data_IF_064028644443
#
_entry.id   IF_064028644443
#
_cell.length_a   1.000
_cell.length_b   1.000
_cell.length_c   1.000
_cell.angle_alpha   90.00
_cell.angle_beta   90.00
_cell.angle_gamma   90.00
#
_symmetry.space_group_name_H-M   'P 1'
#
loop_
_entity.id
_entity.type
_entity.pdbx_description
1 polymer ?
#
# COMPACT_ATOMS: atom_id res chain seq x y z
N UNK A 1 -51.74 -35.24 -0.94
CA UNK A 1 -50.48 -35.62 -0.66
C UNK A 1 -49.73 -34.09 -1.75
N UNK A 2 -49.95 -33.66 -2.47
CA UNK A 2 -49.02 -32.46 -3.20
C UNK A 2 -48.49 -31.38 -2.13
N UNK A 3 -49.26 -30.98 -1.63
CA UNK A 3 -48.93 -30.02 -0.42
C UNK A 3 -47.81 -30.62 0.90
N UNK A 4 -48.35 -31.65 1.14
CA UNK A 4 -47.43 -32.21 2.18
C UNK A 4 -46.03 -32.59 1.80
N UNK A 5 -45.81 -33.07 0.41
CA UNK A 5 -44.44 -33.09 -0.07
C UNK A 5 -44.13 -32.03 -0.25
N UNK A 6 -44.42 -30.61 -0.86
CA UNK A 6 -43.85 -29.00 -0.61
C UNK A 6 -43.27 -28.90 0.30
N UNK A 7 -44.22 -29.13 1.47
CA UNK A 7 -44.08 -28.65 3.12
C UNK A 7 -42.64 -29.55 3.49
N UNK A 8 -42.32 -30.71 3.16
CA UNK A 8 -41.46 -31.88 3.47
C UNK A 8 -39.98 -31.29 2.25
N UNK A 9 -40.42 -30.82 1.45
CA UNK A 9 -39.16 -30.60 0.74
C UNK A 9 -39.10 -28.92 1.12
N UNK A 10 -39.91 -28.22 1.22
CA UNK A 10 -39.46 -27.07 1.75
C UNK A 10 -38.30 -26.82 3.14
N UNK A 11 -38.72 -27.75 4.51
CA UNK A 11 -38.37 -28.03 5.50
C UNK A 11 -36.97 -28.84 5.17
N UNK A 12 -36.68 -29.95 4.45
CA UNK A 12 -35.11 -30.23 3.81
C UNK A 12 -34.42 -29.36 3.41
N UNK A 13 -35.19 -28.33 2.76
CA UNK A 13 -33.76 -27.67 1.86
C UNK A 13 -33.46 -26.58 2.87
N UNK A 14 -34.55 -25.96 3.89
CA UNK A 14 -34.12 -25.31 5.24
C UNK A 14 -32.81 -25.80 6.08
N UNK A 15 -32.95 -27.29 6.29
CA UNK A 15 -32.20 -27.97 7.10
C UNK A 15 -30.71 -27.84 6.68
N UNK A 16 -30.75 -28.45 5.05
CA UNK A 16 -29.56 -28.50 4.37
C UNK A 16 -28.96 -27.01 4.18
N UNK A 17 -29.29 -25.93 3.99
CA UNK A 17 -28.79 -24.63 4.32
C UNK A 17 -28.44 -24.34 5.71
N UNK A 18 -28.58 -24.71 6.96
CA UNK A 18 -28.09 -24.40 8.29
C UNK A 18 -27.17 -25.39 8.37
N UNK A 19 -26.91 -26.27 7.59
CA UNK A 19 -25.61 -27.48 7.92
C UNK A 19 -24.13 -27.25 7.16
N UNK A 20 -24.52 -26.17 6.12
CA UNK A 20 -23.15 -25.18 5.05
C UNK A 20 -22.71 -24.29 5.69
N UNK A 21 -23.78 -23.54 6.33
CA UNK A 21 -23.16 -22.10 7.42
C UNK A 21 -23.06 -22.38 8.45
N UNK A 22 -23.09 -23.50 9.42
CA UNK A 22 -22.28 -24.39 10.39
C UNK A 22 -20.93 -24.49 10.20
N UNK A 23 -20.40 -25.17 9.21
CA UNK A 23 -19.56 -25.78 8.60
C UNK A 23 -18.16 -24.66 8.54
N UNK A 24 -18.88 -23.73 7.36
CA UNK A 24 -18.61 -22.22 7.17
C UNK A 24 -17.48 -21.43 8.46
N UNK A 25 -18.52 -21.47 9.62
CA UNK A 25 -18.45 -20.93 10.82
C UNK A 25 -17.14 -22.08 11.62
N UNK A 26 -17.67 -23.56 11.71
CA UNK A 26 -16.19 -23.69 12.08
C UNK A 26 -14.99 -23.83 11.83
N UNK A 27 -14.41 -23.64 10.50
CA UNK A 27 -13.30 -23.44 9.80
C UNK A 27 -13.22 -22.12 10.26
N UNK A 28 -13.45 -21.17 10.51
CA UNK A 28 -13.65 -20.02 10.51
C UNK A 28 -13.04 -19.98 11.46
N UNK A 29 -13.34 -20.85 12.69
CA UNK A 29 -13.27 -20.42 14.21
C UNK A 29 -11.80 -21.88 13.77
N UNK A 30 -11.43 -21.94 13.59
CA UNK A 30 -10.63 -23.30 13.32
C UNK A 30 -9.33 -22.49 12.94
N UNK A 31 -9.37 -21.38 11.61
CA UNK A 31 -9.08 -20.42 11.12
C UNK A 31 -7.97 -19.90 12.01
N UNK A 32 -8.86 -18.62 12.82
CA UNK A 32 -8.59 -17.79 13.77
C UNK A 32 -7.72 -18.14 14.73
N UNK A 33 -7.72 -19.52 15.27
CA UNK A 33 -7.00 -20.18 16.41
C UNK A 33 -5.33 -20.78 15.75
N UNK A 34 -5.69 -21.00 14.54
CA UNK A 34 -4.05 -21.13 13.87
C UNK A 34 -4.19 -19.96 13.40
N UNK A 35 -4.04 -18.76 13.26
CA UNK A 35 -3.55 -17.35 13.13
C UNK A 35 -3.53 -16.98 14.22
N UNK A 36 -4.30 -16.62 15.32
CA UNK A 36 -3.29 -16.58 17.09
C UNK A 36 -2.31 -17.39 16.94
N UNK A 37 -2.00 -18.36 16.85
CA UNK A 37 -0.70 -19.12 16.91
C UNK A 37 0.04 -18.86 16.61
N UNK A 38 0.03 -18.30 15.41
CA UNK A 38 0.98 -17.76 14.48
C UNK A 38 1.14 -18.57 12.94
N UNK A 39 0.41 -19.30 13.05
CA UNK A 39 0.06 -20.90 12.08
C UNK A 39 -0.19 -20.15 10.98
N UNK A 40 0.20 -19.15 10.22
CA UNK A 40 -0.47 -18.72 8.73
C UNK A 40 -0.82 -19.19 7.47
N UNK A 41 -0.08 -19.72 7.60
CA UNK A 41 -0.26 -21.10 6.58
C UNK A 41 -1.58 -22.05 6.67
N UNK A 42 -1.55 -22.63 7.95
CA UNK A 42 -2.55 -23.72 8.37
C UNK A 42 -3.98 -22.75 8.28
N UNK A 43 -3.80 -21.54 8.93
CA UNK A 43 -5.05 -20.38 8.70
C UNK A 43 -5.65 -20.41 7.53
N UNK A 44 -5.02 -19.84 6.82
CA UNK A 44 -5.45 -19.58 5.22
C UNK A 44 -6.01 -21.08 4.31
N UNK A 45 -4.82 -22.48 4.57
CA UNK A 45 -6.16 -23.71 4.12
C UNK A 45 -7.42 -23.62 5.28
N UNK A 46 -7.29 -23.09 5.97
CA UNK A 46 -8.94 -23.19 6.87
C UNK A 46 -10.00 -22.21 6.69
N UNK A 47 -9.50 -20.78 6.29
CA UNK A 47 -10.06 -19.81 6.07
C UNK A 47 -10.55 -20.56 4.12
N UNK A 48 -9.54 -21.07 3.42
CA UNK A 48 -10.38 -21.71 2.00
C UNK A 48 -11.19 -22.58 1.69
N UNK A 49 -11.12 -23.48 3.07
CA UNK A 49 -12.27 -24.50 3.39
C UNK A 49 -13.72 -23.90 3.62
N UNK A 50 -13.81 -23.01 4.51
CA UNK A 50 -14.89 -22.09 4.78
C UNK A 50 -15.90 -21.21 3.46
N UNK A 51 -14.40 -20.91 2.59
CA UNK A 51 -15.00 -20.00 1.29
C UNK A 51 -15.77 -21.68 0.84
N UNK A 52 -15.00 -22.82 0.11
CA UNK A 52 -15.88 -23.73 -0.06
C UNK A 52 -17.22 -24.07 0.42
N UNK A 53 -17.26 -23.75 1.64
CA UNK A 53 -18.53 -23.98 2.05
C UNK A 53 -19.92 -23.10 1.61
N UNK A 54 -19.02 -21.61 1.87
CA UNK A 54 -19.93 -20.27 1.25
C UNK A 54 -18.95 -20.06 0.39
N UNK A 55 -19.35 -19.48 -0.71
CA UNK A 55 -18.30 -18.83 -1.81
C UNK A 55 -18.49 -17.36 -1.39
N UNK A 56 -19.74 -16.40 -0.69
CA UNK A 56 -20.10 -15.36 -0.12
C UNK A 56 -19.64 -15.30 0.96
N UNK A 57 -18.45 -15.88 1.49
CA UNK A 57 -18.16 -15.64 3.09
C UNK A 57 -17.07 -14.25 2.89
N UNK A 58 -17.62 -12.91 3.38
CA UNK A 58 -16.43 -11.96 3.47
C UNK A 58 -15.65 -12.45 4.52
N UNK A 59 -15.92 -12.80 5.69
CA UNK A 59 -15.21 -13.12 6.95
C UNK A 59 -14.40 -13.98 6.63
N UNK A 60 -14.19 -15.11 5.77
CA UNK A 60 -13.33 -16.08 5.29
C UNK A 60 -12.38 -15.75 4.52
N UNK A 61 -12.82 -14.52 3.58
CA UNK A 61 -12.18 -14.18 2.51
C UNK A 61 -11.24 -13.14 2.80
N UNK A 62 -12.06 -12.12 3.90
CA UNK A 62 -10.68 -11.09 4.75
C UNK A 62 -9.88 -11.36 5.30
N UNK A 63 -10.12 -13.04 6.12
CA UNK A 63 -9.16 -13.56 6.79
C UNK A 63 -7.42 -14.38 5.96
N UNK A 64 -8.83 -14.76 4.45
CA UNK A 64 -7.24 -15.19 3.80
C UNK A 64 -6.20 -14.23 3.47
N UNK A 65 -7.15 -12.87 3.33
CA UNK A 65 -5.59 -11.74 2.90
C UNK A 65 -4.97 -11.59 4.10
N UNK A 66 -5.40 -11.60 5.24
CA UNK A 66 -4.48 -11.21 6.55
C UNK A 66 -3.69 -12.38 6.97
N UNK A 67 -4.16 -13.63 6.52
CA UNK A 67 -3.03 -14.51 6.47
C UNK A 67 -2.32 -15.01 5.47
N UNK A 68 -2.30 -14.30 4.11
CA UNK A 68 -1.19 -13.84 3.15
C UNK A 68 -0.23 -12.87 3.35
N UNK A 69 -1.19 -12.25 4.18
CA UNK A 69 -0.35 -10.74 4.69
C UNK A 69 1.34 -11.13 5.57
N UNK A 70 0.29 -12.21 6.67
CA UNK A 70 1.07 -12.75 8.02
C UNK A 70 2.48 -13.56 7.02
N UNK A 71 1.99 -14.09 6.15
CA UNK A 71 3.08 -15.01 5.17
C UNK A 71 4.27 -14.11 4.84
N UNK A 72 3.96 -12.78 4.80
CA UNK A 72 4.73 -11.63 3.78
C UNK A 72 4.50 -12.12 2.15
N UNK A 73 3.38 -12.40 1.56
CA UNK A 73 2.94 -12.75 0.50
C UNK A 73 2.05 -11.72 0.49
N UNK A 74 2.32 -10.61 -0.16
CA UNK A 74 1.96 -8.96 -0.24
C UNK A 74 1.26 -8.90 -1.45
N UNK A 75 1.95 -9.39 -2.44
CA UNK A 75 1.24 -9.52 -3.72
C UNK A 75 -0.36 -10.34 -3.89
N UNK A 76 -0.04 -11.54 -2.93
CA UNK A 76 -1.13 -12.28 -3.13
C UNK A 76 -2.28 -11.62 -2.10
N UNK A 77 -1.55 -11.39 -1.35
CA UNK A 77 -2.89 -10.40 -0.28
C UNK A 77 -3.53 -8.82 -1.00
N UNK A 78 -2.61 -8.34 -1.80
CA UNK A 78 -2.75 -7.37 -2.54
C UNK A 78 -4.24 -8.04 -3.09
N UNK A 79 -3.95 -8.69 -3.98
CA UNK A 79 -5.28 -9.27 -5.31
C UNK A 79 -6.41 -9.74 -4.04
N UNK A 80 -6.04 -10.44 -3.08
CA UNK A 80 -7.04 -11.05 -2.40
C UNK A 80 -8.19 -9.25 -2.01
N UNK A 81 -7.57 -8.85 -1.07
CA UNK A 81 -7.99 -7.10 -0.89
C UNK A 81 -8.78 -6.43 -2.29
N UNK A 82 -8.21 -6.62 -3.46
CA UNK A 82 -8.46 -6.14 -4.14
C UNK A 82 -9.80 -6.34 -4.77
N UNK A 83 -9.71 -7.75 -4.92
CA UNK A 83 -10.99 -8.39 -5.46
C UNK A 83 -12.20 -8.11 -4.59
N UNK A 84 -11.83 -8.37 -3.14
CA UNK A 84 -12.88 -8.09 -2.02
C UNK A 84 -13.14 -6.75 -2.05
N UNK A 85 -12.71 -5.69 -2.57
CA UNK A 85 -12.53 -4.08 -2.62
C UNK A 85 -13.93 -3.89 -3.63
N UNK A 86 -13.92 -4.85 -4.25
CA UNK A 86 -14.73 -4.60 -5.87
C UNK A 86 -15.80 -5.24 -5.61
N UNK A 87 -16.30 -5.78 -4.44
CA UNK A 87 -17.71 -6.47 -4.11
C UNK A 87 -18.81 -5.08 -3.18
N UNK A 88 -19.77 -5.31 -3.41
CA UNK A 88 -20.96 -4.63 -2.79
C UNK A 88 -20.76 -5.05 -1.08
N UNK A 89 -20.27 -4.36 -0.22
CA UNK A 89 -20.42 -4.54 1.24
C UNK A 89 -20.75 -3.27 2.04
N UNK A 90 -20.92 -3.17 3.05
CA UNK A 90 -20.64 -1.83 4.04
C UNK A 90 -19.45 -1.07 3.96
N UNK A 91 -19.84 0.00 4.53
CA UNK A 91 -18.82 0.94 4.45
C UNK A 91 -17.88 1.22 5.34
N UNK A 92 -18.02 0.24 6.50
CA UNK A 92 -17.36 -0.47 7.65
C UNK A 92 -16.33 -1.08 6.86
N UNK A 93 -16.90 -2.16 6.21
CA UNK A 93 -15.79 -3.41 5.52
C UNK A 93 -15.22 -3.04 4.50
N UNK A 94 -15.70 -1.86 3.72
CA UNK A 94 -14.56 -1.30 2.77
C UNK A 94 -13.65 -0.37 3.57
N UNK A 95 -13.63 0.21 4.70
CA UNK A 95 -12.65 0.62 5.15
C UNK A 95 -11.74 -0.03 6.13
N UNK A 96 -12.04 -1.37 6.21
CA UNK A 96 -11.01 -2.18 6.78
C UNK A 96 -10.31 -3.02 5.51
N UNK A 97 -11.10 -3.35 4.47
CA UNK A 97 -10.45 -3.75 3.23
C UNK A 97 -9.24 -2.37 2.84
N UNK A 98 -9.92 -1.42 2.45
CA UNK A 98 -8.99 -0.65 2.24
C UNK A 98 -7.60 -0.19 2.81
N UNK A 99 -8.09 -0.28 4.35
CA UNK A 99 -6.97 -0.02 5.37
C UNK A 99 -6.07 -1.51 5.35
N UNK A 100 -6.12 -2.60 4.95
CA UNK A 100 -5.31 -3.87 4.63
C UNK A 100 -4.78 -4.06 3.24
N UNK A 101 -5.38 -3.86 2.29
CA UNK A 101 -4.76 -3.56 1.01
C UNK A 101 -3.47 -2.54 0.98
N UNK A 102 -4.20 -0.94 1.91
CA UNK A 102 -3.00 -0.14 1.88
C UNK A 102 -1.56 -0.66 2.70
N UNK A 103 -1.65 -1.55 3.91
CA UNK A 103 -0.84 -2.31 4.50
C UNK A 103 -0.40 -3.61 3.19
N UNK A 104 -0.87 -4.01 2.85
CA UNK A 104 -0.02 -4.95 1.58
C UNK A 104 0.77 -4.74 0.72
N UNK A 105 0.49 -3.25 -0.12
CA UNK A 105 0.98 -2.23 -0.93
C UNK A 105 2.53 -2.01 -0.42
N UNK A 106 1.95 -1.34 0.56
CA UNK A 106 2.89 -0.38 1.75
C UNK A 106 4.22 -1.51 2.11
N UNK A 107 4.04 -2.95 2.48
CA UNK A 107 5.16 -3.64 1.99
C UNK A 107 5.20 -4.18 1.19
N UNK A 108 4.77 -4.41 0.05
CA UNK A 108 5.34 -4.76 -1.15
C UNK A 108 5.82 -3.39 -1.74
N UNK A 109 6.12 -2.62 -1.03
CA UNK A 109 6.66 -1.05 -1.73
C UNK A 109 6.04 -0.17 -2.86
N UNK A 110 4.95 -1.06 -2.99
CA UNK A 110 3.90 0.34 -4.21
C UNK A 110 3.45 1.54 -3.32
N UNK A 111 3.86 2.17 -2.89
CA UNK A 111 3.98 3.25 -1.76
C UNK A 111 2.52 4.22 -2.34
N UNK A 112 2.90 4.73 -3.69
CA UNK A 112 2.00 5.86 -4.22
C UNK A 112 0.64 4.83 -4.47
N UNK A 113 -0.03 3.91 -4.93
CA UNK A 113 -0.85 3.28 -4.59
C UNK A 113 -1.99 2.61 -3.00
N UNK A 114 -0.37 2.55 -1.86
CA UNK A 114 -0.42 2.45 -0.83
C UNK A 114 -1.60 3.56 0.03
N UNK A 115 -0.76 5.05 -0.35
CA UNK A 115 -1.71 6.09 -0.17
C UNK A 115 -2.91 6.11 -0.69
N UNK A 116 -2.69 6.13 -2.16
CA UNK A 116 -4.71 6.14 -2.45
C UNK A 116 -5.62 5.20 -1.74
N UNK A 117 -4.81 3.67 -1.18
CA UNK A 117 -5.59 2.74 -0.45
C UNK A 117 -6.13 3.43 0.99
N UNK A 118 -5.13 3.67 2.01
CA UNK A 118 -5.50 4.78 2.85
C UNK A 118 -6.58 5.60 2.82
N UNK A 119 -6.34 6.63 1.66
CA UNK A 119 -7.15 7.67 1.61
C UNK A 119 -8.55 6.78 1.74
N UNK A 120 -8.37 6.05 0.15
CA UNK A 120 -10.36 5.28 0.35
C UNK A 120 -10.64 4.53 1.74
N UNK A 121 -9.87 4.37 2.54
CA UNK A 121 -10.40 3.70 3.84
C UNK A 121 -10.88 4.91 4.68
N UNK A 122 -10.16 6.18 4.72
CA UNK A 122 -10.31 7.37 6.03
C UNK A 122 -11.49 7.89 4.79
N UNK A 123 -11.84 7.73 3.83
CA UNK A 123 -13.48 8.69 3.26
C UNK A 123 -14.34 7.79 4.20
N UNK A 124 -14.39 6.56 4.13
CA UNK A 124 -15.17 5.77 4.88
C UNK A 124 -15.17 5.68 6.18
N UNK A 125 -13.80 5.36 7.05
CA UNK A 125 -13.81 5.60 8.30
C UNK A 125 -12.84 6.64 8.34
N UNK A 126 -13.34 8.02 8.71
CA UNK A 126 -12.61 9.35 8.94
C UNK A 126 -11.66 9.28 10.59
N UNK A 127 -12.67 8.61 11.20
CA UNK A 127 -11.42 8.35 12.88
C UNK A 127 -11.03 7.63 12.95
N UNK A 128 -10.45 6.51 11.78
CA UNK A 128 -9.35 5.58 12.03
C UNK A 128 -7.98 6.14 12.29
N UNK A 129 -7.75 6.35 13.57
CA UNK A 129 -6.38 6.68 13.87
C UNK A 129 -4.91 5.68 13.29
N UNK A 130 -5.55 3.96 13.10
CA UNK A 130 -4.00 3.54 12.52
C UNK A 130 -3.94 3.47 11.16
N UNK A 131 -5.13 4.11 10.39
CA UNK A 131 -5.29 4.41 9.16
C UNK A 131 -4.73 5.92 8.84
N UNK A 132 -4.87 6.98 9.60
CA UNK A 132 -4.10 8.09 9.57
C UNK A 132 -2.39 7.76 9.65
N UNK A 133 -2.34 7.22 10.92
CA UNK A 133 -1.04 6.65 11.04
C UNK A 133 -0.49 6.13 9.96
N UNK A 134 -0.95 5.48 9.33
CA UNK A 134 -0.11 4.37 8.50
C UNK A 134 0.41 5.65 6.51
N UNK A 135 -1.27 6.29 6.86
CA UNK A 135 -1.37 7.42 5.57
C UNK A 135 0.43 8.32 5.58
N UNK A 136 0.06 8.88 6.72
CA UNK A 136 1.24 9.68 7.04
C UNK A 136 2.67 9.00 6.80
N UNK A 137 2.37 8.16 7.31
CA UNK A 137 3.87 7.06 7.30
C UNK A 137 4.20 6.92 5.69
N UNK A 138 3.28 6.37 4.93
CA UNK A 138 3.85 6.09 3.53
C UNK A 138 4.29 7.36 2.79
N UNK A 139 3.47 8.68 2.98
CA UNK A 139 3.43 9.83 2.74
C UNK A 139 5.02 10.71 3.22
N UNK A 140 5.72 10.50 3.97
CA UNK A 140 6.71 10.33 3.98
C UNK A 140 7.71 9.58 3.62
N UNK A 141 7.52 8.28 3.81
CA UNK A 141 8.77 7.41 2.62
C UNK A 141 8.71 7.71 1.10
N UNK A 142 7.41 8.36 0.82
CA UNK A 142 7.35 8.49 -1.00
C UNK A 142 8.15 10.01 -1.16
N UNK A 143 8.16 11.15 0.19
CA UNK A 143 9.13 11.99 0.00
C UNK A 143 10.59 11.71 0.20
N UNK A 144 10.86 11.10 0.92
CA UNK A 144 12.19 10.62 1.03
C UNK A 144 12.89 10.25 -0.34
N UNK A 145 11.90 9.25 -0.90
CA UNK A 145 12.67 8.72 -1.70
C UNK A 145 12.56 9.30 -3.22
N UNK A 146 11.71 10.25 -3.25
CA UNK A 146 11.48 11.72 -4.05
C UNK A 146 13.18 12.50 -4.34
N UNK A 147 13.39 13.01 -2.73
CA UNK A 147 14.43 13.57 -2.08
C UNK A 147 15.45 12.93 -2.82
N UNK A 148 15.82 11.38 -2.66
CA UNK A 148 17.42 10.77 -2.79
C UNK A 148 17.43 10.84 -4.40
N UNK A 149 15.58 11.01 -5.38
CA UNK A 149 16.36 10.52 -6.72
C UNK A 149 16.24 12.25 -7.18
N UNK A 150 16.05 13.13 -6.63
CA UNK A 150 16.86 14.40 -6.78
C UNK A 150 18.17 14.78 -6.37
N UNK A 151 18.68 14.61 -5.47
CA UNK A 151 19.85 14.57 -5.32
C UNK A 151 21.26 13.48 -5.94
N UNK A 152 20.08 12.49 -6.85
CA UNK A 152 21.25 11.14 -7.53
C UNK A 152 21.05 12.17 -8.84
N UNK A 153 20.13 12.64 -9.53
CA UNK A 153 19.95 13.37 -10.77
C UNK A 153 21.04 14.48 -10.33
N UNK A 154 21.09 15.36 -9.05
CA UNK A 154 22.09 16.48 -9.29
C UNK A 154 23.14 16.06 -9.33
N UNK A 155 23.89 15.30 -8.75
CA UNK A 155 25.53 14.88 -8.42
C UNK A 155 25.29 14.18 -10.03
N UNK A 156 24.37 13.48 -10.56
CA UNK A 156 24.81 13.08 -12.10
C UNK A 156 24.97 14.14 -13.17
N UNK A 157 24.50 15.11 -13.11
CA UNK A 157 24.55 17.05 -13.95
C UNK A 157 26.03 17.17 -13.54
N UNK A 158 25.97 17.50 -12.63
CA UNK A 158 27.76 18.08 -11.87
C UNK A 158 28.93 17.26 -12.34
N UNK A 159 28.42 15.72 -12.34
CA UNK A 159 29.62 15.29 -12.62
C UNK A 159 29.71 15.20 -14.16
N UNK A 160 28.88 15.36 -15.25
CA UNK A 160 28.81 15.73 -16.62
C UNK A 160 29.36 16.62 -16.55
N UNK A 161 29.01 17.63 -16.11
CA UNK A 161 29.67 19.41 -16.04
C UNK A 161 31.55 19.19 -15.75
N UNK A 162 31.35 18.53 -14.76
CA UNK A 162 33.14 18.34 -14.26
C UNK A 162 33.81 17.48 -15.67
N UNK A 163 33.24 16.50 -16.47
CA UNK A 163 33.74 15.97 -17.23
C UNK A 163 34.27 16.89 -18.32
N UNK A 164 32.74 17.05 -19.18
CA UNK A 164 32.97 18.10 -20.38
C UNK A 164 34.22 19.48 -19.79
N UNK A 165 34.28 19.47 -18.40
CA UNK A 165 35.50 20.78 -17.95
C UNK A 165 36.98 20.20 -18.38
N UNK A 166 36.50 19.07 -18.06
CA UNK A 166 38.59 17.84 -17.71
C UNK A 166 38.62 17.64 -19.20
N UNK A 167 37.77 17.81 -20.20
CA UNK A 167 38.32 16.96 -21.58
C UNK A 167 38.42 18.61 -22.28
N UNK A 168 38.09 19.46 -22.00
CA UNK A 168 38.83 20.77 -22.24
C UNK A 168 39.72 21.06 -21.62
N UNK A 169 40.48 21.08 -20.71
CA UNK A 169 41.44 21.40 -20.08
C UNK A 169 42.82 19.86 -21.04
N UNK A 170 42.51 18.75 -20.76
CA UNK A 170 43.13 17.79 -21.45
C UNK A 170 44.11 17.35 -22.68
N UNK A 171 43.42 18.75 -23.84
CA UNK A 171 44.43 18.87 -24.73
C UNK A 171 45.71 19.87 -24.58
N UNK A 172 46.32 20.09 -23.05
CA UNK A 172 47.54 20.81 -22.84
C UNK A 172 48.30 20.08 -22.34
N UNK A 173 47.91 18.69 -21.26
CA UNK A 173 48.92 17.84 -20.72
C UNK A 173 48.75 16.36 -20.72
N UNK A 174 49.28 15.91 -21.47
CA UNK A 174 49.77 15.02 -22.29
C UNK A 174 51.28 14.66 -21.39
N UNK A 175 51.42 14.63 -20.01
CA UNK A 175 52.21 14.15 -19.42
C UNK A 175 52.17 13.39 -17.86
N UNK A 176 52.26 12.25 -17.30
CA UNK A 176 52.06 11.64 -15.98
C UNK A 176 51.20 12.31 -14.63
N UNK A 177 50.58 10.88 -14.76
CA UNK A 177 50.53 10.28 -13.80
C UNK A 177 49.69 9.42 -13.35
N UNK A 178 49.94 7.85 -13.53
CA UNK A 178 48.88 6.89 -13.20
C UNK A 178 49.25 6.19 -11.73
N UNK A 179 48.20 5.84 -11.46
CA UNK A 179 47.89 4.98 -10.52
C UNK A 179 47.41 5.76 -9.05
N UNK A 180 46.74 6.11 -8.40
CA UNK A 180 46.45 5.88 -6.95
C UNK A 180 44.74 5.76 -6.52
N UNK A 181 43.92 6.03 -7.43
CA UNK A 181 42.52 6.01 -6.86
C UNK A 181 41.59 5.20 -7.22
N UNK A 182 41.50 4.30 -7.38
CA UNK A 182 40.61 2.95 -7.53
C UNK A 182 39.69 2.49 -6.07
N UNK A 183 40.52 2.32 -5.02
CA UNK A 183 40.45 1.50 -4.13
C UNK A 183 39.15 2.00 -2.82
N UNK A 184 38.81 3.37 -3.34
CA UNK A 184 38.26 3.86 -2.03
C UNK A 184 36.67 4.08 -2.02
N UNK A 185 36.37 3.98 -3.68
CA UNK A 185 34.47 3.91 -3.57
C UNK A 185 33.77 2.77 -3.38
N UNK A 186 34.41 1.53 -3.40
CA UNK A 186 33.33 0.14 -3.36
C UNK A 186 33.17 -0.29 -1.98
N UNK A 187 33.71 0.84 -0.81
CA UNK A 187 33.95 0.58 0.66
C UNK A 187 32.82 1.27 0.97
N UNK A 188 31.96 2.12 0.51
CA UNK A 188 31.31 3.12 0.87
C UNK A 188 29.70 2.80 0.65
N UNK A 189 29.64 1.83 -0.31
CA UNK A 189 28.40 1.53 -1.06
C UNK A 189 27.65 -0.16 -0.12
N UNK A 190 28.56 -0.57 0.68
CA UNK A 190 28.25 -1.79 1.17
C UNK A 190 27.75 -1.27 2.54
N UNK A 191 28.53 -0.20 3.23
CA UNK A 191 27.72 0.40 4.48
C UNK A 191 26.39 1.19 4.69
N UNK A 192 26.01 1.32 3.43
CA UNK A 192 24.78 2.31 3.07
C UNK A 192 23.63 1.18 3.24
N UNK A 193 23.78 -0.26 2.75
CA UNK A 193 23.05 -1.00 2.53
C UNK A 193 22.68 -1.58 3.75
N UNK A 194 23.40 -2.33 4.39
CA UNK A 194 23.50 -2.48 5.61
C UNK A 194 22.43 -2.04 7.17
N UNK A 195 22.48 -0.29 6.71
CA UNK A 195 21.77 0.53 7.84
C UNK A 195 20.20 0.76 7.11
N UNK A 196 19.59 0.16 6.18
CA UNK A 196 18.81 0.18 6.04
C UNK A 196 17.51 -0.85 6.49
N UNK A 197 18.06 -1.56 7.05
CA UNK A 197 17.27 -3.03 7.40
C UNK A 197 16.73 -2.90 9.50
N UNK A 198 17.17 -1.34 10.14
CA UNK A 198 17.07 -1.53 11.39
C UNK A 198 16.34 -0.49 11.61
N UNK A 199 15.03 -0.84 12.21
CA UNK A 199 13.61 -0.72 12.82
C UNK A 199 12.88 0.72 11.98
N UNK A 200 11.56 0.03 11.79
CA UNK A 200 10.48 0.43 11.37
C UNK A 200 10.44 2.39 12.56
N UNK A 201 11.06 3.01 12.09
CA UNK A 201 11.20 4.41 12.61
C UNK A 201 9.63 4.38 13.17
N UNK A 202 9.26 4.59 14.61
CA UNK A 202 8.21 4.78 15.97
C UNK A 202 8.21 6.21 15.61
N UNK A 203 7.02 6.26 14.66
CA UNK A 203 6.25 8.07 14.65
C UNK A 203 5.56 7.50 15.64
N UNK A 204 5.22 8.57 16.96
CA UNK A 204 4.44 8.76 17.92
C UNK A 204 3.46 9.56 17.12
N UNK A 205 2.25 8.33 17.83
CA UNK A 205 0.71 8.98 17.04
C UNK A 205 0.86 11.08 17.07
N UNK A 206 1.25 11.59 18.04
CA UNK A 206 1.21 13.19 17.96
C UNK A 206 2.20 13.28 16.83
N UNK A 207 3.41 12.71 16.59
CA UNK A 207 3.95 13.35 15.21
C UNK A 207 2.85 13.05 13.69
N UNK A 208 2.40 11.80 13.93
CA UNK A 208 2.07 11.01 12.48
C UNK A 208 0.91 12.40 12.40
N UNK A 209 -0.19 12.30 13.50
CA UNK A 209 -1.25 14.00 13.37
C UNK A 209 -0.98 15.03 12.83
N UNK A 210 0.54 15.64 13.23
CA UNK A 210 1.32 17.08 12.70
C UNK A 210 1.71 16.37 11.45
N UNK A 211 2.50 15.78 10.71
CA UNK A 211 2.59 15.35 9.49
C UNK A 211 1.65 15.49 8.09
N UNK A 212 0.34 14.73 9.12
CA UNK A 212 -0.50 14.72 8.26
C UNK A 212 -1.70 15.84 7.88
N UNK A 213 -1.44 16.70 9.27
CA UNK A 213 -2.00 18.29 9.09
C UNK A 213 -0.64 19.09 8.04
N UNK A 214 0.12 18.93 8.35
CA UNK A 214 0.63 19.33 7.13
C UNK A 214 1.06 19.45 6.06
N UNK A 215 0.61 18.16 5.65
CA UNK A 215 0.17 17.15 4.67
C UNK A 215 -1.04 17.64 3.80
N UNK A 216 -1.59 17.92 4.43
CA UNK A 216 -3.35 18.50 4.36
C UNK A 216 -3.55 19.84 3.86
N UNK A 217 -2.50 20.85 4.80
CA UNK A 217 -2.30 22.16 3.78
C UNK A 217 -1.44 22.20 3.02
N UNK A 218 -0.34 21.57 3.00
CA UNK A 218 0.15 21.65 1.68
C UNK A 218 -0.71 20.79 0.30
N UNK A 219 -1.85 20.41 0.32
CA UNK A 219 -2.54 19.70 -0.66
C UNK A 219 -3.32 20.79 -1.12
N UNK A 220 -3.71 21.52 -0.07
CA UNK A 220 -4.70 22.50 -0.18
C UNK A 220 -4.24 23.73 -0.53
N UNK A 221 -2.78 23.89 -0.70
CA UNK A 221 -2.16 25.40 -1.34
C UNK A 221 -1.91 24.61 -2.32
N UNK A 222 -1.47 23.31 -2.98
CA UNK A 222 -1.15 22.64 -4.11
C UNK A 222 -2.80 22.90 -5.44
N UNK A 223 -3.65 22.58 -4.24
CA UNK A 223 -5.26 22.97 -4.94
C UNK A 223 -5.52 24.35 -5.36
N UNK A 224 -5.04 25.13 -4.77
CA UNK A 224 -5.61 26.51 -4.88
C UNK A 224 -4.47 27.17 -5.72
N UNK A 225 -3.35 26.58 -6.11
CA UNK A 225 -2.66 26.87 -7.20
C UNK A 225 -2.99 26.59 -8.54
N UNK A 226 -3.40 25.18 -8.61
CA UNK A 226 -3.96 24.38 -9.61
C UNK A 226 -4.96 25.36 -10.06
N UNK A 227 -5.89 25.62 -9.05
CA UNK A 227 -7.47 26.51 -9.78
C UNK A 227 -7.23 27.49 -10.23
N UNK A 228 -5.88 27.89 -9.91
CA UNK A 228 -5.22 29.69 -9.91
C UNK A 228 -4.64 29.88 -11.03
N UNK A 229 -4.26 28.61 -12.16
CA UNK A 229 -3.64 28.32 -12.57
C UNK A 229 -4.78 28.01 -14.50
N UNK A 230 -5.90 27.15 -13.83
CA UNK A 230 -6.28 26.88 -15.05
C UNK A 230 -7.31 27.97 -14.81
N UNK A 231 -7.51 29.15 -13.86
CA UNK A 231 -8.32 30.03 -14.03
C UNK A 231 -7.37 31.05 -14.77
N UNK A 232 -6.36 31.28 -15.02
CA UNK A 232 -5.32 32.29 -15.70
C UNK A 232 -5.50 31.66 -17.24
N UNK A 233 -5.29 30.15 -17.33
CA UNK A 233 -5.41 29.43 -18.82
C UNK A 233 -6.81 29.86 -19.43
N UNK A 234 -7.66 29.90 -18.58
CA UNK A 234 -9.12 30.26 -19.20
C UNK A 234 -9.48 31.14 -19.56
N UNK A 235 -8.51 32.36 -18.46
CA UNK A 235 -8.44 34.19 -19.22
C UNK A 235 -7.88 34.00 -20.37
N UNK A 236 -6.78 33.19 -20.49
CA UNK A 236 -6.05 33.55 -22.06
C UNK A 236 -7.42 33.04 -23.00
N UNK A 237 -7.38 32.25 -22.70
CA UNK A 237 -8.11 31.38 -23.70
C UNK A 237 -9.35 32.30 -24.40
N UNK A 238 -10.25 32.64 -23.31
CA UNK A 238 -11.39 33.90 -23.54
C UNK A 238 -10.54 35.20 -24.60
N UNK A 239 -9.33 35.77 -24.58
CA UNK A 239 -8.56 36.93 -24.98
C UNK A 239 -8.55 36.34 -26.22
N UNK A 240 -7.99 35.44 -26.76
CA UNK A 240 -7.42 35.03 -28.44
C UNK A 240 -8.53 34.86 -29.07
N UNK A 241 -10.02 34.89 -28.90
CA UNK A 241 -10.85 34.43 -29.85
C UNK A 241 -11.71 35.87 -30.20
N UNK A 242 -10.86 36.75 -30.52
CA UNK A 242 -11.61 38.02 -30.97
C UNK A 242 -10.60 38.24 -32.55
#
# INVERSE_FOLDING_TARGET
MKGLNIILITIFTLLAINTFAQQERKYIRQGNKKFENGNFDKAEVLYRKAVDKKDDSYNATFNIGDALYKQEKYEDAINQFSDLANQELTKEDKAKIYHNLGNSLLQNKKIKESIEAYKHALRTNPSDMDTKYNLAYAQKLLKQQQNQQQNKNQNKDQNKDNQKNKDKENEQDKQNKNNQDKQKDQQDQQNKDKQQQQSKPEISKQNAERILQALANDEKKTQQKVKEQKAKAAKVKVVKDW
#
